data_IF_125555342836
#
_entry.id   IF_125555342836
#
_cell.length_a   1.000
_cell.length_b   1.000
_cell.length_c   1.000
_cell.angle_alpha   90.00
_cell.angle_beta   90.00
_cell.angle_gamma   90.00
#
_symmetry.space_group_name_H-M   'P 1'
#
loop_
_entity.id
_entity.type
_entity.pdbx_description
1 polymer ?
#
# COMPACT_ATOMS: atom_id res chain seq x y z
N UNK A 1 74.26 47.67 -35.74
CA UNK A 1 73.92 48.79 -36.68
C UNK A 1 72.22 47.85 -36.70
N UNK A 2 71.50 48.99 -37.02
CA UNK A 2 70.07 48.80 -36.96
C UNK A 2 70.22 48.65 -38.75
N UNK A 3 69.31 47.87 -39.38
CA UNK A 3 67.46 47.87 -39.49
C UNK A 3 66.07 47.58 -38.85
N UNK A 4 65.10 47.96 -39.04
CA UNK A 4 63.88 47.33 -39.08
C UNK A 4 63.25 47.21 -40.56
N UNK A 5 62.30 45.89 -40.43
CA UNK A 5 60.75 46.06 -41.50
C UNK A 5 59.84 45.16 -40.70
N UNK A 6 58.55 46.13 -40.82
CA UNK A 6 57.29 45.92 -40.08
C UNK A 6 56.54 45.17 -41.19
N UNK A 7 55.93 43.94 -40.40
CA UNK A 7 54.76 43.44 -41.76
C UNK A 7 53.64 42.39 -40.79
N UNK A 8 52.85 43.14 -39.67
CA UNK A 8 51.33 42.79 -40.08
C UNK A 8 50.82 41.45 -40.61
N UNK A 9 50.26 40.83 -40.05
CA UNK A 9 49.18 39.93 -40.08
C UNK A 9 48.28 39.96 -38.81
N UNK A 10 46.98 39.88 -39.13
CA UNK A 10 45.95 40.17 -38.10
C UNK A 10 45.88 39.54 -36.91
N UNK A 11 45.58 39.75 -35.84
CA UNK A 11 44.86 38.99 -34.80
C UNK A 11 43.70 38.68 -35.39
N UNK A 12 43.10 37.35 -35.09
CA UNK A 12 41.56 36.90 -34.48
C UNK A 12 41.29 36.74 -33.48
N UNK A 13 40.80 37.45 -32.67
CA UNK A 13 40.06 37.19 -31.34
C UNK A 13 39.23 36.09 -31.48
N UNK A 14 39.74 35.12 -30.72
CA UNK A 14 38.71 33.75 -30.08
C UNK A 14 38.12 33.90 -29.54
N UNK A 15 36.50 34.48 -29.52
CA UNK A 15 35.40 34.68 -28.33
C UNK A 15 35.50 33.30 -28.15
N UNK A 16 35.59 32.87 -26.87
CA UNK A 16 35.96 32.01 -25.75
C UNK A 16 34.38 31.77 -25.51
N UNK A 17 33.27 31.24 -25.96
CA UNK A 17 31.90 31.29 -25.34
C UNK A 17 31.71 29.64 -24.47
N UNK A 18 31.91 30.04 -23.19
CA UNK A 18 31.55 29.65 -22.27
C UNK A 18 29.67 29.11 -22.35
N UNK A 19 30.07 27.61 -22.53
CA UNK A 19 28.33 26.36 -22.44
C UNK A 19 27.90 26.42 -21.08
N UNK A 20 27.44 27.19 -21.01
CA UNK A 20 26.82 26.61 -19.14
C UNK A 20 25.86 25.13 -19.84
N UNK A 21 26.36 24.17 -19.02
CA UNK A 21 26.11 23.04 -19.19
C UNK A 21 24.34 23.23 -17.99
N UNK A 22 23.49 23.37 -18.89
CA UNK A 22 22.31 23.29 -18.43
C UNK A 22 22.00 21.52 -18.26
N UNK A 23 22.31 20.96 -17.25
CA UNK A 23 21.37 20.26 -16.68
C UNK A 23 19.97 19.80 -16.82
N UNK A 24 19.24 19.05 -17.96
CA UNK A 24 18.05 18.89 -17.68
C UNK A 24 17.65 18.19 -16.52
N UNK A 25 16.92 18.81 -15.88
CA UNK A 25 16.23 18.01 -14.45
C UNK A 25 15.46 17.18 -15.21
N UNK A 26 15.45 16.32 -15.51
CA UNK A 26 14.78 15.07 -16.06
C UNK A 26 13.57 14.74 -14.72
N UNK A 27 12.53 15.39 -14.53
CA UNK A 27 11.47 15.29 -13.60
C UNK A 27 11.25 13.72 -14.03
N UNK A 28 11.21 12.92 -12.74
CA UNK A 28 10.66 11.69 -12.71
C UNK A 28 9.26 12.10 -12.39
N UNK A 29 8.44 11.58 -13.65
CA UNK A 29 7.35 11.40 -13.50
C UNK A 29 6.53 10.83 -12.41
N UNK A 30 6.16 11.61 -11.38
CA UNK A 30 5.30 11.67 -10.73
C UNK A 30 4.59 10.33 -10.73
N UNK A 31 4.45 8.79 -10.41
CA UNK A 31 3.92 7.64 -10.64
C UNK A 31 2.73 7.99 -10.82
N UNK A 32 2.02 8.30 -12.11
CA UNK A 32 0.51 7.84 -12.68
C UNK A 32 0.01 6.54 -12.11
N UNK A 33 -0.66 6.88 -11.15
CA UNK A 33 -1.72 6.08 -10.39
C UNK A 33 -2.43 4.71 -11.79
N UNK A 34 -1.57 3.94 -11.87
CA UNK A 34 -2.17 3.43 -13.29
C UNK A 34 -3.70 2.83 -12.87
N UNK A 35 -4.81 3.13 -13.40
CA UNK A 35 -5.90 2.97 -13.18
C UNK A 35 -6.10 1.79 -12.63
N UNK A 36 -6.98 1.36 -12.24
CA UNK A 36 -7.06 -0.47 -11.70
C UNK A 36 -8.23 -0.98 -13.33
N UNK A 37 -7.57 -1.80 -13.15
CA UNK A 37 -7.91 -3.00 -14.68
C UNK A 37 -9.54 -2.97 -14.00
N UNK A 38 -10.82 -2.44 -15.22
CA UNK A 38 -11.86 -3.48 -15.25
C UNK A 38 -11.83 -4.71 -15.49
N UNK A 39 -12.12 -5.83 -14.56
CA UNK A 39 -11.87 -7.27 -14.92
C UNK A 39 -13.36 -7.88 -14.64
N UNK A 40 -13.31 -8.93 -15.81
CA UNK A 40 -14.76 -9.75 -15.71
C UNK A 40 -14.77 -10.79 -14.89
N UNK A 41 -16.24 -11.38 -14.64
CA UNK A 41 -16.39 -12.25 -13.83
C UNK A 41 -15.92 -12.69 -12.38
N UNK A 42 -15.13 -13.62 -12.20
CA UNK A 42 -14.75 -14.13 -11.13
C UNK A 42 -12.80 -13.23 -11.53
N UNK A 43 -12.63 -12.63 -11.95
CA UNK A 43 -11.40 -11.75 -11.48
C UNK A 43 -11.38 -10.46 -11.28
N UNK A 44 -12.80 -9.91 -11.28
CA UNK A 44 -13.15 -8.89 -10.95
C UNK A 44 -12.69 -8.43 -9.85
N UNK A 45 -12.41 -9.12 -8.29
CA UNK A 45 -11.76 -8.88 -7.05
C UNK A 45 -10.63 -8.28 -7.24
N UNK A 46 -9.71 -8.89 -8.78
CA UNK A 46 -8.07 -9.26 -8.55
C UNK A 46 -7.46 -7.84 -9.88
N UNK A 47 -7.97 -6.60 -9.77
CA UNK A 47 -7.60 -5.56 -10.45
C UNK A 47 -6.59 -5.01 -10.50
N UNK A 48 -5.78 -5.39 -9.84
CA UNK A 48 -4.13 -4.99 -8.90
C UNK A 48 -3.07 -6.01 -8.45
N UNK A 49 -3.61 -7.09 -9.09
CA UNK A 49 -2.86 -8.01 -8.81
C UNK A 49 -1.34 -8.31 -10.13
N UNK A 50 -0.19 -7.95 -9.23
CA UNK A 50 1.08 -8.56 -10.15
C UNK A 50 1.53 -9.19 -11.16
N UNK A 51 0.64 -9.77 -11.79
CA UNK A 51 0.38 -10.77 -12.86
C UNK A 51 1.78 -10.31 -14.14
N UNK A 52 2.22 -9.36 -14.30
CA UNK A 52 3.04 -8.93 -15.38
C UNK A 52 4.87 -8.87 -14.69
N UNK A 53 4.56 -8.97 -12.64
CA UNK A 53 5.88 -8.73 -12.22
C UNK A 53 6.96 -10.44 -12.83
N UNK A 54 7.96 -9.90 -13.13
CA UNK A 54 8.98 -10.87 -13.09
C UNK A 54 9.13 -12.21 -12.31
N UNK A 55 9.00 -11.97 -11.22
CA UNK A 55 8.91 -13.18 -10.25
C UNK A 55 7.23 -13.82 -10.26
N UNK A 56 6.36 -13.60 -10.65
CA UNK A 56 4.88 -14.21 -11.23
C UNK A 56 5.44 -15.00 -12.44
N UNK A 57 5.52 -14.17 -13.45
CA UNK A 57 6.17 -14.50 -14.56
C UNK A 57 6.88 -16.23 -14.91
N UNK A 58 7.81 -15.64 -13.98
CA UNK A 58 9.15 -17.17 -13.98
C UNK A 58 8.58 -18.31 -13.14
N UNK A 59 7.38 -18.41 -12.53
CA UNK A 59 6.69 -19.87 -12.12
C UNK A 59 6.31 -20.63 -13.14
N UNK A 60 6.66 -21.92 -12.30
CA UNK A 60 6.56 -23.20 -13.67
C UNK A 60 5.76 -23.75 -13.55
N UNK A 61 4.33 -23.70 -12.46
CA UNK A 61 3.80 -24.98 -12.42
C UNK A 61 3.55 -25.75 -11.52
N UNK A 62 5.17 -26.41 -11.30
CA UNK A 62 5.66 -27.41 -10.08
C UNK A 62 6.06 -27.03 -9.25
N UNK A 63 7.72 -26.67 -9.32
CA UNK A 63 8.56 -25.91 -7.88
C UNK A 63 7.92 -24.77 -7.43
N UNK A 64 7.51 -23.98 -8.61
CA UNK A 64 6.64 -22.67 -8.16
C UNK A 64 4.83 -22.30 -8.71
N UNK A 65 4.54 -21.99 -7.64
CA UNK A 65 3.18 -21.93 -8.41
C UNK A 65 2.43 -20.52 -8.30
N UNK A 66 1.49 -19.50 -9.34
CA UNK A 66 1.56 -18.51 -8.89
C UNK A 66 0.10 -18.04 -8.54
N UNK A 67 -0.01 -17.55 -7.67
CA UNK A 67 -1.46 -17.03 -7.11
C UNK A 67 -1.68 -15.77 -7.32
N UNK A 68 -2.71 -15.42 -7.52
CA UNK A 68 -3.41 -14.00 -7.13
C UNK A 68 -4.38 -13.96 -5.58
N UNK A 69 -3.97 -12.90 -4.75
CA UNK A 69 -4.74 -12.64 -3.90
C UNK A 69 -4.92 -10.80 -2.94
N UNK A 70 -6.94 -11.23 -2.98
CA UNK A 70 -7.15 -9.98 -2.78
C UNK A 70 -8.23 -10.35 -1.08
N UNK A 71 -7.88 -8.84 -0.64
CA UNK A 71 -8.83 -9.14 0.51
C UNK A 71 -9.25 -7.68 0.39
N UNK A 72 -10.70 -7.36 1.07
CA UNK A 72 -11.61 -6.27 1.28
C UNK A 72 -12.20 -6.46 2.41
N UNK A 73 -12.50 -4.95 2.63
CA UNK A 73 -13.51 -4.75 4.35
C UNK A 73 -13.97 -3.85 4.08
N UNK A 74 -15.25 -3.34 4.25
CA UNK A 74 -16.09 -2.26 3.74
C UNK A 74 -15.33 -1.02 5.57
N UNK A 75 -15.43 -1.53 6.22
CA UNK A 75 -15.60 -0.91 7.48
C UNK A 75 -14.76 -1.57 8.26
N UNK A 76 -14.48 -0.78 9.76
CA UNK A 76 -13.52 -1.59 10.71
C UNK A 76 -13.33 -0.38 11.98
N UNK A 77 -12.96 -0.83 13.08
CA UNK A 77 -12.18 -0.01 13.83
C UNK A 77 -11.04 -0.07 14.37
N UNK A 78 -10.32 0.98 14.44
CA UNK A 78 -8.88 1.18 14.60
C UNK A 78 -8.48 1.76 16.09
N UNK A 79 -7.72 1.25 17.00
CA UNK A 79 -7.09 1.87 18.42
C UNK A 79 -5.95 1.95 18.20
N UNK A 80 -5.41 3.29 18.58
CA UNK A 80 -4.36 3.49 18.50
C UNK A 80 -3.57 4.50 19.55
N UNK A 81 -3.00 3.76 20.56
CA UNK A 81 -3.00 4.67 22.70
C UNK A 81 -4.39 5.01 23.10
N UNK A 82 -4.00 6.32 22.73
CA UNK A 82 -5.81 6.72 23.10
C UNK A 82 -6.69 7.09 22.56
N UNK A 83 -6.61 6.93 21.24
CA UNK A 83 -7.43 7.46 20.03
C UNK A 83 -8.11 6.09 19.35
N UNK A 84 -9.37 6.43 19.24
CA UNK A 84 -10.22 5.25 18.37
C UNK A 84 -10.89 5.71 17.29
N UNK A 85 -10.67 5.13 16.38
CA UNK A 85 -11.17 5.75 14.91
C UNK A 85 -11.81 4.78 14.21
N UNK A 86 -13.04 5.11 13.09
CA UNK A 86 -13.31 3.94 11.87
C UNK A 86 -12.81 3.40 11.12
N UNK A 87 -12.14 2.40 9.99
CA UNK A 87 -11.66 2.90 8.93
C UNK A 87 -12.85 2.71 8.19
N UNK A 88 -11.91 3.37 6.84
CA UNK A 88 -12.69 4.01 5.63
C UNK A 88 -12.42 2.08 5.01
N UNK A 89 -13.34 2.03 4.10
CA UNK A 89 -12.99 0.85 3.12
C UNK A 89 -11.70 -0.01 3.04
N UNK A 90 -11.00 -1.16 2.41
CA UNK A 90 -9.22 -1.30 2.81
C UNK A 90 -9.85 -1.94 1.63
N UNK A 91 -8.43 -2.42 0.24
CA UNK A 91 -8.51 -3.09 -0.62
C UNK A 91 -6.68 -3.70 -0.15
N UNK A 92 -6.71 -4.80 0.07
CA UNK A 92 -5.43 -5.29 -0.11
C UNK A 92 -5.23 -6.31 -1.43
N UNK A 93 -4.24 -6.45 -1.93
CA UNK A 93 -3.90 -7.13 -2.86
C UNK A 93 -2.46 -7.48 -3.28
N UNK A 94 -2.13 -8.78 -3.77
CA UNK A 94 -0.66 -8.62 -3.84
C UNK A 94 -0.84 -9.96 -4.52
N UNK A 95 0.08 -10.02 -5.69
CA UNK A 95 0.35 -11.37 -6.19
C UNK A 95 1.38 -12.55 -4.96
N UNK A 96 1.11 -13.63 -4.90
CA UNK A 96 2.05 -15.03 -4.80
C UNK A 96 2.36 -15.77 -5.06
N UNK A 97 3.92 -15.94 -5.26
CA UNK A 97 4.55 -17.31 -5.37
C UNK A 97 4.34 -18.46 -4.49
N UNK A 98 3.58 -19.57 -4.62
CA UNK A 98 4.00 -21.00 -3.45
C UNK A 98 5.07 -21.62 -4.19
N UNK A 99 5.74 -21.93 -3.15
CA UNK A 99 7.07 -23.06 -2.66
C UNK A 99 6.45 -24.38 -2.42
N UNK A 100 5.74 -24.80 -3.10
CA UNK A 100 4.97 -26.13 -2.37
C UNK A 100 5.89 -27.40 -1.94
N UNK A 101 6.98 -27.40 -2.19
CA UNK A 101 7.95 -28.43 -1.88
C UNK A 101 8.50 -27.98 -0.45
N UNK A 102 8.61 -26.77 -0.10
CA UNK A 102 8.87 -26.18 1.22
C UNK A 102 7.94 -25.61 1.93
N UNK A 103 6.74 -25.26 1.32
CA UNK A 103 5.32 -25.19 2.39
C UNK A 103 5.57 -23.62 2.76
N UNK A 104 6.35 -23.09 1.84
CA UNK A 104 6.37 -21.68 1.77
C UNK A 104 5.56 -20.31 0.91
N UNK A 105 5.78 -19.41 1.04
CA UNK A 105 5.06 -18.59 0.33
C UNK A 105 5.61 -16.70 0.16
N UNK A 106 6.05 -16.47 -0.95
CA UNK A 106 6.57 -15.57 -1.33
C UNK A 106 5.39 -14.09 -2.04
N UNK A 107 5.69 -13.62 -0.83
CA UNK A 107 4.72 -11.90 -1.53
C UNK A 107 5.46 -11.04 -3.00
N UNK A 108 4.28 -10.89 -3.77
CA UNK A 108 5.22 -10.26 -5.09
C UNK A 108 3.90 -8.92 -4.55
N UNK A 109 4.80 -7.79 -4.83
CA UNK A 109 3.89 -6.75 -4.47
C UNK A 109 2.90 -5.35 -5.65
N UNK A 110 1.87 -5.50 -5.93
CA UNK A 110 1.71 -4.76 -6.73
C UNK A 110 2.93 -2.89 -6.54
N UNK A 111 3.00 -2.49 -7.91
CA UNK A 111 3.62 -1.37 -8.02
C UNK A 111 2.99 -0.28 -7.28
N UNK A 112 2.10 -0.19 -6.93
CA UNK A 112 1.40 1.44 -6.28
C UNK A 112 1.17 0.71 -4.55
N UNK A 113 1.41 -0.40 -4.74
CA UNK A 113 1.55 -0.91 -2.72
C UNK A 113 0.16 -1.91 -3.16
N UNK A 114 0.67 -2.99 -1.59
CA UNK A 114 -0.72 -3.86 -1.67
C UNK A 114 -2.02 -3.30 -0.96
N UNK A 115 -1.88 -2.34 -0.57
CA UNK A 115 -3.01 -1.50 0.29
C UNK A 115 -3.53 -0.37 -0.37
N UNK A 116 -5.03 -0.34 -0.76
CA UNK A 116 -5.64 0.87 -0.81
C UNK A 116 -6.49 0.72 0.11
N UNK A 117 -7.00 2.48 1.26
CA UNK A 117 -7.47 2.63 1.99
C UNK A 117 -8.22 3.54 1.72
N UNK A 118 -10.06 3.82 1.96
CA UNK A 118 -10.32 4.93 2.17
C UNK A 118 -9.95 6.18 3.17
N UNK A 119 -10.51 6.98 2.70
CA UNK A 119 -10.33 8.18 3.62
C UNK A 119 -11.07 8.18 5.15
N UNK A 120 -10.70 8.24 6.25
CA UNK A 120 -11.53 8.24 7.46
C UNK A 120 -11.45 9.28 8.16
N UNK A 121 -12.50 10.10 8.71
CA UNK A 121 -12.70 11.33 9.66
C UNK A 121 -12.00 11.19 10.60
N UNK A 122 -11.08 11.65 11.47
CA UNK A 122 -10.76 11.40 13.01
C UNK A 122 -11.64 11.99 13.41
N UNK A 123 -12.50 11.54 15.04
CA UNK A 123 -13.69 12.12 15.61
C UNK A 123 -13.06 13.03 16.20
N UNK A 124 -13.55 14.47 16.55
CA UNK A 124 -12.94 15.28 17.45
C UNK A 124 -11.74 16.78 16.32
N UNK A 125 -11.60 16.10 15.25
CA UNK A 125 -10.22 16.47 14.28
C UNK A 125 -9.28 17.21 15.14
N UNK A 126 -8.80 18.25 14.64
CA UNK A 126 -7.66 18.74 15.06
C UNK A 126 -7.87 19.41 16.35
N UNK A 127 -8.85 20.09 16.71
CA UNK A 127 -9.42 20.05 18.38
C UNK A 127 -9.27 19.16 19.24
N UNK A 128 -10.15 17.93 18.59
CA UNK A 128 -9.71 16.85 19.58
C UNK A 128 -8.52 16.25 19.66
N UNK A 129 -7.51 16.59 18.87
CA UNK A 129 -6.14 16.25 18.65
C UNK A 129 -5.27 17.28 19.19
N UNK A 130 -5.13 18.27 19.41
CA UNK A 130 -4.37 19.30 19.82
C UNK A 130 -4.58 20.43 20.94
N UNK A 131 -5.90 20.75 20.81
CA UNK A 131 -6.87 21.61 21.60
C UNK A 131 -7.81 21.11 22.89
N UNK A 132 -7.48 22.15 23.93
CA UNK A 132 -7.11 22.93 24.07
C UNK A 132 -5.52 22.50 24.29
N UNK A 133 -4.55 23.49 24.38
CA UNK A 133 -3.33 23.65 24.56
C UNK A 133 -2.71 24.63 25.04
N UNK A 134 -1.60 24.82 26.39
CA UNK A 134 -1.02 25.94 27.31
C UNK A 134 0.53 25.83 25.93
N UNK A 135 0.74 25.68 25.04
CA UNK A 135 2.20 25.88 24.51
C UNK A 135 1.62 26.58 23.14
N UNK A 136 1.98 27.99 23.57
CA UNK A 136 1.96 29.04 22.73
C UNK A 136 2.20 28.64 20.67
N UNK A 137 2.54 27.92 20.81
CA UNK A 137 2.52 27.48 19.27
C UNK A 137 1.55 26.53 18.75
N UNK A 138 0.90 25.76 19.57
CA UNK A 138 -0.26 25.18 19.55
C UNK A 138 -1.22 25.78 20.06
N UNK A 139 -1.54 26.71 20.79
CA UNK A 139 -2.48 27.48 21.29
C UNK A 139 -2.94 28.57 20.19
N UNK A 140 -1.86 29.07 19.23
CA UNK A 140 -2.38 29.44 17.96
C UNK A 140 -2.63 28.91 17.22
N UNK A 141 -2.13 28.04 16.72
CA UNK A 141 -2.84 26.99 15.58
C UNK A 141 -4.45 26.75 16.21
N UNK A 142 -4.60 26.03 17.56
CA UNK A 142 -5.89 26.09 17.92
C UNK A 142 -7.31 27.33 17.36
N UNK A 143 -6.30 28.61 17.74
CA UNK A 143 -7.15 30.06 17.53
C UNK A 143 -6.80 29.98 16.23
N UNK A 144 -6.63 29.23 15.28
CA UNK A 144 -6.57 29.70 13.72
C UNK A 144 -7.94 28.61 13.00
N UNK A 145 -8.27 28.17 14.10
CA UNK A 145 -9.19 26.78 13.81
C UNK A 145 -10.84 27.73 13.58
N UNK A 146 -10.92 28.24 12.90
CA UNK A 146 -12.28 29.26 13.08
C UNK A 146 -13.33 28.77 12.25
N UNK A 147 -13.21 27.09 11.27
CA UNK A 147 -14.35 26.60 10.57
C UNK A 147 -13.86 25.08 10.65
N UNK A 148 -15.08 24.24 10.13
CA UNK A 148 -15.17 22.83 10.37
C UNK A 148 -13.81 22.14 9.31
N UNK A 149 -14.15 22.88 8.33
CA UNK A 149 -12.48 22.65 7.45
C UNK A 149 -11.38 22.70 7.59
N UNK A 150 -11.09 23.46 8.59
CA UNK A 150 -9.29 23.33 9.24
C UNK A 150 -9.55 23.20 10.69
N UNK A 151 -10.75 22.53 11.53
CA UNK A 151 -11.09 21.31 12.17
C UNK A 151 -10.61 19.60 11.61
N UNK A 152 -11.20 19.55 10.55
CA UNK A 152 -11.29 18.27 9.78
C UNK A 152 -10.44 17.77 9.36
N UNK A 153 -9.56 16.09 10.29
CA UNK A 153 -8.20 15.68 10.00
C UNK A 153 -8.93 14.41 9.09
N UNK A 154 -8.19 14.07 8.31
CA UNK A 154 -8.89 12.80 7.59
C UNK A 154 -7.21 12.22 7.68
N UNK A 155 -7.33 10.29 8.09
CA UNK A 155 -6.69 9.37 7.54
C UNK A 155 -6.25 8.81 6.87
N UNK A 156 -5.33 8.35 6.04
CA UNK A 156 -5.64 7.47 5.16
C UNK A 156 -4.38 5.96 5.39
N UNK A 157 -4.70 4.77 5.44
CA UNK A 157 -3.65 3.90 5.86
C UNK A 157 -2.72 3.59 4.24
N UNK A 158 -1.51 3.82 3.93
CA UNK A 158 -0.72 3.29 3.12
C UNK A 158 0.23 2.24 3.09
N UNK A 159 0.51 1.45 2.09
CA UNK A 159 1.38 0.78 2.25
C UNK A 159 2.90 1.58 2.35
N UNK A 160 3.54 0.57 3.29
CA UNK A 160 5.45 1.07 3.63
C UNK A 160 6.53 0.37 3.44
N UNK A 161 5.72 -1.31 3.39
CA UNK A 161 6.55 -1.65 2.30
C UNK A 161 6.29 -3.05 1.75
N UNK A 162 6.58 -4.43 1.54
CA UNK A 162 6.06 -5.64 0.86
C UNK A 162 5.41 -6.28 1.89
N UNK A 163 4.41 -6.67 2.22
CA UNK A 163 3.45 -7.47 3.01
C UNK A 163 4.65 -8.92 2.93
N UNK A 164 5.20 -9.67 4.18
CA UNK A 164 5.36 -10.92 4.23
C UNK A 164 4.71 -11.77 5.08
N UNK A 165 5.40 -12.82 5.37
CA UNK A 165 4.65 -13.65 6.60
C UNK A 165 3.36 -14.15 5.76
N UNK A 166 3.00 -14.76 4.85
CA UNK A 166 1.98 -15.02 4.15
C UNK A 166 1.46 -16.19 4.44
N UNK A 167 0.37 -16.52 5.29
CA UNK A 167 0.29 -17.52 5.49
C UNK A 167 -1.22 -18.24 4.76
N UNK A 168 -1.52 -19.07 3.85
CA UNK A 168 -2.61 -19.11 2.71
C UNK A 168 -3.73 -19.95 4.15
N UNK A 169 -2.66 -21.51 5.28
CA UNK A 169 -3.51 -21.79 5.99
C UNK A 169 -4.14 -20.84 6.92
N UNK A 170 -3.68 -20.11 7.40
CA UNK A 170 -4.27 -19.11 8.40
C UNK A 170 -5.35 -18.62 7.85
N UNK A 171 -5.45 -17.91 6.83
CA UNK A 171 -6.47 -17.88 5.67
C UNK A 171 -7.61 -18.50 6.40
N UNK A 172 -7.95 -19.57 6.64
CA UNK A 172 -8.84 -20.56 6.57
C UNK A 172 -8.98 -21.16 8.19
N UNK A 173 -7.57 -20.78 8.78
CA UNK A 173 -7.77 -21.26 10.34
C UNK A 173 -7.85 -19.85 11.09
N UNK A 174 -7.15 -19.96 12.62
CA UNK A 174 -6.82 -19.02 13.55
C UNK A 174 -4.90 -18.95 12.95
N UNK A 175 -4.81 -17.72 13.30
CA UNK A 175 -3.82 -16.98 13.41
C UNK A 175 -3.14 -16.11 12.61
N UNK A 176 -2.07 -15.37 12.46
CA UNK A 176 -1.57 -14.33 11.68
C UNK A 176 -1.57 -14.70 10.20
N UNK A 177 -2.48 -13.87 9.01
CA UNK A 177 -2.52 -14.34 7.77
C UNK A 177 -1.38 -13.83 7.50
N UNK A 178 -1.10 -12.46 7.16
CA UNK A 178 -0.46 -11.53 6.83
C UNK A 178 0.53 -10.48 7.69
N UNK A 179 1.95 -10.52 7.48
CA UNK A 179 2.44 -9.04 8.06
C UNK A 179 2.53 -8.18 7.21
N UNK A 180 1.28 -7.19 7.10
CA UNK A 180 1.54 -6.05 6.46
C UNK A 180 1.83 -4.48 7.01
N UNK A 181 3.49 -3.87 6.73
CA UNK A 181 4.23 -2.99 6.91
C UNK A 181 2.83 -1.53 6.47
N UNK A 182 2.81 -0.75 7.34
CA UNK A 182 1.78 0.23 6.98
C UNK A 182 2.28 1.63 7.55
N UNK A 183 1.67 2.90 7.23
CA UNK A 183 1.95 4.44 7.65
C UNK A 183 1.08 4.99 7.10
N UNK A 184 0.24 5.91 8.27
CA UNK A 184 -1.27 6.27 8.04
C UNK A 184 -0.59 7.90 8.03
N UNK A 185 -1.64 8.64 7.10
CA UNK A 185 -0.92 9.87 6.21
C UNK A 185 -2.58 10.10 6.97
N UNK A 186 -1.82 11.67 8.10
CA UNK A 186 -2.71 12.68 8.09
C UNK A 186 -2.94 13.45 7.36
N UNK A 187 -4.20 14.12 6.72
CA UNK A 187 -4.33 15.33 5.70
C UNK A 187 -4.98 16.52 6.73
N UNK A 188 -4.47 17.72 6.99
CA UNK A 188 -5.51 18.86 7.41
C UNK A 188 -4.31 19.82 6.83
N UNK A 189 -5.39 20.98 6.42
CA UNK A 189 -4.13 22.30 5.99
C UNK A 189 -3.01 22.92 6.95
N UNK A 190 -3.80 22.71 8.12
CA UNK A 190 -2.73 23.27 9.21
C UNK A 190 -1.53 22.02 9.88
N UNK A 191 -1.89 21.09 9.23
CA UNK A 191 -0.85 19.49 9.43
C UNK A 191 0.45 19.50 8.18
N UNK A 192 -0.16 19.69 7.10
CA UNK A 192 0.66 19.71 5.66
C UNK A 192 0.18 18.22 4.70
N UNK A 193 0.92 17.89 4.00
CA UNK A 193 0.36 16.85 2.76
C UNK A 193 1.37 15.57 4.08
N UNK A 194 2.64 16.30 4.47
CA UNK A 194 4.03 15.20 5.39
C UNK A 194 3.47 15.04 6.38
N UNK A 195 2.62 14.85 6.89
CA UNK A 195 2.39 14.32 8.33
C UNK A 195 1.74 13.07 8.18
N UNK A 196 2.87 12.16 9.01
CA UNK A 196 2.48 10.78 9.16
C UNK A 196 3.00 9.90 10.78
N UNK A 197 2.21 8.87 10.91
CA UNK A 197 1.99 7.83 11.50
C UNK A 197 3.00 7.18 11.88
N UNK A 198 4.33 6.48 11.89
CA UNK A 198 5.22 5.87 11.58
C UNK A 198 5.52 5.96 9.89
N UNK A 199 6.53 5.42 8.97
CA UNK A 199 7.03 5.75 7.92
C UNK A 199 7.98 4.51 7.58
N UNK A 200 8.16 4.47 6.26
CA UNK A 200 8.91 2.96 5.50
C UNK A 200 10.16 2.69 6.08
N UNK A 201 11.19 3.29 6.73
CA UNK A 201 11.77 3.28 7.93
C UNK A 201 11.07 2.87 9.04
N UNK A 202 10.23 2.87 10.00
CA UNK A 202 10.15 2.64 11.01
C UNK A 202 8.17 2.23 10.75
N UNK A 203 7.93 1.37 10.11
CA UNK A 203 6.35 1.45 9.79
C UNK A 203 5.61 0.56 11.62
N UNK A 204 4.42 0.75 11.66
CA UNK A 204 3.09 0.11 11.76
C UNK A 204 3.53 -1.40 11.14
N UNK A 205 3.58 -2.56 12.26
CA UNK A 205 3.68 -3.76 11.60
C UNK A 205 2.15 -4.55 11.95
N UNK A 206 1.35 -4.61 11.27
CA UNK A 206 -0.17 -5.28 11.17
C UNK A 206 0.06 -6.59 10.65
N UNK A 207 -0.81 -7.56 11.75
CA UNK A 207 -0.34 -9.08 11.78
C UNK A 207 -2.20 -9.33 11.91
N UNK A 208 -3.11 -9.20 11.14
CA UNK A 208 -4.51 -9.22 10.73
C UNK A 208 -4.90 -10.94 10.59
N UNK A 209 -5.22 -11.57 11.84
CA UNK A 209 -5.87 -12.60 11.53
C UNK A 209 -7.22 -13.08 11.77
N UNK A 210 -8.07 -13.83 11.66
CA UNK A 210 -9.25 -14.21 11.68
C UNK A 210 -9.70 -14.39 12.97
N UNK A 211 -10.37 -13.49 13.52
CA UNK A 211 -11.38 -13.39 14.43
C UNK A 211 -12.63 -14.39 14.82
N UNK A 212 -13.08 -14.74 13.95
CA UNK A 212 -13.99 -15.81 13.80
C UNK A 212 -14.16 -16.48 12.47
N UNK A 213 -14.38 -17.75 12.04
CA UNK A 213 -14.34 -18.48 11.09
C UNK A 213 -14.99 -18.02 9.65
N UNK A 214 -14.67 -17.68 9.04
CA UNK A 214 -14.79 -17.70 7.56
C UNK A 214 -15.79 -18.50 6.68
N UNK A 215 -16.75 -18.22 5.98
CA UNK A 215 -17.60 -18.81 5.00
C UNK A 215 -16.57 -18.87 3.76
N UNK A 216 -16.76 -20.48 3.66
CA UNK A 216 -16.18 -20.68 2.49
C UNK A 216 -16.56 -21.27 1.66
N UNK A 217 -16.08 -21.04 0.30
CA UNK A 217 -16.51 -21.54 -1.03
C UNK A 217 -15.30 -21.34 -2.23
N UNK A 218 -15.46 -22.02 -3.11
CA UNK A 218 -14.29 -22.46 -4.55
C UNK A 218 -15.15 -22.47 -6.09
N UNK A 219 -15.11 -21.93 -6.84
CA UNK A 219 -15.75 -21.82 -7.68
C UNK A 219 -14.89 -21.77 -9.26
N UNK A 220 -14.53 -22.82 -10.12
CA UNK A 220 -13.97 -22.88 -11.38
C UNK A 220 -14.21 -22.13 -12.66
N UNK A 221 -13.69 -21.14 -13.46
CA UNK A 221 -13.90 -20.31 -14.21
C UNK A 221 -13.12 -20.19 -15.60
N UNK A 222 -13.95 -19.83 -16.77
CA UNK A 222 -12.86 -20.06 -17.59
C UNK A 222 -11.33 -18.97 -17.33
N UNK A 223 -10.85 -18.89 -18.71
CA UNK A 223 -9.79 -17.97 -18.19
C UNK A 223 -9.84 -16.48 -18.50
N UNK A 224 -10.85 -15.91 -19.46
CA UNK A 224 -11.92 -14.73 -19.97
C UNK A 224 -12.57 -13.99 -18.15
N UNK A 225 -12.71 -14.91 -17.32
CA UNK A 225 -13.18 -14.87 -15.86
C UNK A 225 -14.93 -15.24 -15.88
N UNK A 226 -15.21 -15.78 -16.76
CA UNK A 226 -16.50 -16.66 -17.01
C UNK A 226 -16.59 -17.79 -16.42
N UNK A 227 -17.95 -18.07 -15.62
CA UNK A 227 -18.55 -18.87 -14.84
C UNK A 227 -18.07 -20.48 -15.36
N UNK A 228 -17.36 -21.38 -15.18
CA UNK A 228 -17.59 -22.94 -15.56
C UNK A 228 -16.96 -23.59 -14.56
N UNK A 229 -18.05 -23.83 -13.91
CA UNK A 229 -18.08 -25.06 -12.86
C UNK A 229 -16.89 -26.43 -13.11
N UNK A 230 -17.68 -26.64 -14.26
CA UNK A 230 -17.17 -28.36 -14.61
C UNK A 230 -15.47 -28.33 -15.14
N UNK A 231 -15.46 -27.46 -16.26
CA UNK A 231 -14.04 -27.65 -17.13
C UNK A 231 -13.27 -25.86 -16.87
N UNK A 232 -13.50 -24.89 -16.10
CA UNK A 232 -12.72 -24.22 -16.11
C UNK A 232 -11.42 -24.07 -15.37
N UNK A 233 -10.47 -23.61 -16.47
CA UNK A 233 -8.88 -23.39 -16.26
C UNK A 233 -8.61 -22.90 -15.01
N UNK A 234 -9.17 -22.02 -14.66
CA UNK A 234 -8.84 -21.13 -13.67
C UNK A 234 -9.72 -21.39 -12.52
N UNK A 235 -9.18 -21.22 -10.92
CA UNK A 235 -10.03 -21.57 -10.00
C UNK A 235 -10.11 -20.35 -8.88
N UNK A 236 -10.94 -19.94 -8.09
CA UNK A 236 -10.76 -18.70 -7.02
C UNK A 236 -12.09 -19.56 -5.43
N UNK A 237 -10.80 -19.11 -4.77
CA UNK A 237 -10.93 -19.83 -3.30
C UNK A 237 -11.66 -18.25 -2.76
N UNK A 238 -12.90 -18.61 -2.13
CA UNK A 238 -13.75 -17.17 -1.22
C UNK A 238 -13.84 -17.56 0.16
N UNK A 239 -13.46 -16.34 0.65
CA UNK A 239 -13.50 -16.58 2.28
C UNK A 239 -13.85 -15.16 2.55
N UNK A 240 -15.38 -15.42 3.51
CA UNK A 240 -16.48 -14.40 3.60
C UNK A 240 -17.23 -14.36 4.80
N UNK A 241 -17.30 -12.90 5.29
CA UNK A 241 -18.18 -13.23 6.20
C UNK A 241 -16.96 -13.14 7.92
N UNK A 242 -16.00 -13.14 7.83
CA UNK A 242 -15.42 -12.91 9.22
C UNK A 242 -14.80 -11.81 9.42
N UNK A 243 -15.05 -11.24 10.81
CA UNK A 243 -13.77 -10.08 11.34
C UNK A 243 -12.72 -10.62 11.36
N UNK A 244 -11.42 -9.86 10.94
CA UNK A 244 -10.33 -9.52 11.01
C UNK A 244 -9.61 -8.79 11.96
N UNK A 245 -8.71 -9.58 12.57
CA UNK A 245 -8.01 -8.29 13.62
C UNK A 245 -6.42 -8.68 13.91
N UNK A 246 -5.92 -7.72 14.79
CA UNK A 246 -4.85 -7.39 15.40
C UNK A 246 -4.40 -6.63 16.84
N UNK A 247 -3.77 -7.09 17.52
CA UNK A 247 -4.07 -6.42 18.69
C UNK A 247 -2.57 -6.63 19.63
N UNK A 248 -1.76 -7.30 18.70
CA UNK A 248 -0.29 -7.21 19.83
C UNK A 248 0.69 -6.45 18.47
N UNK A 249 0.39 -5.16 17.86
CA UNK A 249 1.13 -4.21 17.09
C UNK A 249 1.23 -3.19 17.59
N UNK A 250 3.01 -2.81 17.49
CA UNK A 250 3.21 -0.65 18.11
C UNK A 250 2.52 0.10 17.67
N UNK A 251 2.88 1.15 17.66
CA UNK A 251 2.87 2.17 16.83
C UNK A 251 3.96 3.46 16.99
N UNK A 252 4.81 3.16 16.31
CA UNK A 252 5.48 4.17 16.00
C UNK A 252 5.12 5.77 16.27
N UNK A 253 6.44 6.83 16.51
CA UNK A 253 6.28 8.37 16.19
C UNK A 253 5.27 8.79 15.48
N UNK A 254 4.51 9.87 15.30
CA UNK A 254 4.07 10.68 14.38
C UNK A 254 5.52 11.62 13.65
N UNK A 255 5.29 12.00 12.98
CA UNK A 255 6.55 13.02 11.74
C UNK A 255 5.86 13.53 10.68
N UNK A 256 6.95 14.58 10.60
CA UNK A 256 6.26 15.67 9.36
C UNK A 256 5.07 16.74 9.58
N UNK A 257 4.57 16.50 11.25
CA UNK A 257 3.14 17.22 10.95
C UNK A 257 2.97 18.63 11.60
N UNK A 258 2.64 19.76 10.80
CA UNK A 258 2.68 20.95 10.59
C UNK A 258 4.00 22.06 9.89
N UNK A 259 4.44 23.09 9.81
CA UNK A 259 5.57 23.52 9.15
C UNK A 259 6.67 22.81 9.98
N UNK A 260 7.99 22.57 8.80
CA UNK A 260 8.84 21.82 9.32
C UNK A 260 8.33 20.59 10.78
N UNK A 261 7.07 20.21 10.53
CA UNK A 261 7.29 19.25 11.74
C UNK A 261 6.90 19.54 13.39
N UNK A 262 6.81 20.74 13.41
CA UNK A 262 6.28 21.19 14.50
C UNK A 262 5.36 21.16 15.21
N UNK A 263 4.54 20.07 14.79
CA UNK A 263 3.01 19.88 15.81
C UNK A 263 3.66 18.14 16.01
N UNK A 264 4.48 17.60 15.30
CA UNK A 264 3.95 16.20 15.37
C UNK A 264 4.33 15.77 17.24
N UNK A 265 5.35 16.42 17.77
CA UNK A 265 4.92 15.91 19.25
C UNK A 265 3.56 16.40 19.69
N UNK A 266 2.71 17.10 19.39
CA UNK A 266 1.17 17.53 19.46
C UNK A 266 0.38 16.06 19.32
N UNK A 267 0.66 15.70 18.04
CA UNK A 267 -0.38 14.18 17.79
C UNK A 267 0.74 13.13 18.47
N UNK A 268 1.63 13.46 18.62
CA UNK A 268 2.35 11.72 19.96
C UNK A 268 1.87 11.42 21.56
N UNK A 269 1.95 12.98 21.51
CA UNK A 269 1.26 13.59 23.12
C UNK A 269 -0.24 13.02 23.16
N UNK A 270 -1.41 13.13 22.16
CA UNK A 270 -2.77 13.08 22.41
C UNK A 270 -2.87 11.38 22.22
N UNK A 271 -2.29 11.34 20.84
CA UNK A 271 -2.74 10.12 20.14
C UNK A 271 -1.49 8.81 21.38
N UNK A 272 -0.73 9.22 22.16
CA UNK A 272 0.04 8.10 23.24
C UNK A 272 0.90 7.99 22.45
N UNK A 273 1.81 8.48 21.15
CA UNK A 273 2.82 7.60 20.72
C UNK A 273 4.19 8.04 21.29
N UNK A 274 5.27 7.03 21.21
CA UNK A 274 4.80 5.70 20.57
C UNK A 274 4.24 4.83 21.36
N UNK A 275 2.98 4.28 20.77
CA UNK A 275 2.28 3.38 21.48
C UNK A 275 3.09 2.13 21.63
N UNK A 276 3.08 1.27 22.89
CA UNK A 276 3.79 -0.36 22.77
C UNK A 276 2.41 -1.44 22.28
N UNK A 277 3.06 -2.87 22.12
CA UNK A 277 1.81 -4.03 21.57
C UNK A 277 1.13 -3.81 22.85
N UNK A 278 -0.05 -4.29 22.35
CA UNK A 278 -1.06 -4.55 23.68
C UNK A 278 -2.11 -3.21 23.46
N UNK A 279 -1.39 -2.00 23.68
CA UNK A 279 -2.74 -0.87 23.70
C UNK A 279 -3.52 -0.52 22.33
N UNK A 280 -2.95 -1.64 21.56
CA UNK A 280 -3.36 -0.98 20.08
C UNK A 280 -4.18 -1.99 20.06
N UNK A 281 -5.63 -1.76 18.78
CA UNK A 281 -6.27 -2.41 18.04
C UNK A 281 -6.48 -2.28 17.26
N UNK A 282 -6.87 -3.37 16.03
CA UNK A 282 -7.32 -3.61 14.60
C UNK A 282 -8.79 -4.35 14.42
N UNK A 283 -9.42 -4.17 14.00
CA UNK A 283 -10.70 -5.05 13.72
C UNK A 283 -11.21 -4.80 12.23
N UNK A 284 -11.40 -5.30 11.43
CA UNK A 284 -11.67 -5.20 10.01
C UNK A 284 -12.95 -5.97 9.81
N UNK A 285 -13.85 -5.65 9.37
CA UNK A 285 -15.45 -5.85 10.03
C UNK A 285 -15.94 -6.68 8.36
N UNK A 286 -17.12 -7.64 8.35
CA UNK A 286 -17.08 -8.37 7.24
C UNK A 286 -16.06 -8.33 5.96
N UNK A 287 -14.90 -8.88 6.46
CA UNK A 287 -13.36 -9.20 5.38
C UNK A 287 -14.22 -10.39 4.10
N UNK A 288 -13.65 -9.63 2.92
CA UNK A 288 -13.59 -10.89 2.16
C UNK A 288 -12.52 -11.38 1.25
N UNK A 289 -11.88 -12.36 1.51
CA UNK A 289 -10.93 -12.47 0.54
C UNK A 289 -10.75 -13.46 -0.41
N UNK A 290 -10.18 -13.40 -1.14
CA UNK A 290 -10.55 -13.79 -2.70
C UNK A 290 -8.86 -14.82 -2.63
N UNK A 291 -8.66 -15.69 -3.39
CA UNK A 291 -7.29 -16.21 -4.03
C UNK A 291 -7.86 -16.85 -5.28
N UNK A 292 -6.82 -16.08 -6.03
CA UNK A 292 -7.19 -17.18 -7.41
C UNK A 292 -6.13 -18.07 -8.56
N UNK A 293 -6.14 -18.51 -8.79
CA UNK A 293 -4.81 -19.31 -9.67
C UNK A 293 -5.37 -20.00 -10.73
N UNK A 294 -4.62 -20.37 -11.20
CA UNK A 294 -4.86 -21.89 -12.07
C UNK A 294 -5.56 -23.25 -11.66
N UNK A 295 -6.47 -24.23 -11.93
CA UNK A 295 -7.24 -25.05 -11.36
C UNK A 295 -5.81 -26.04 -11.01
N UNK A 296 -5.15 -26.53 -12.36
CA UNK A 296 -3.88 -27.17 -11.93
C UNK A 296 -2.74 -27.20 -12.42
N UNK A 297 -2.22 -26.61 -11.94
CA UNK A 297 -0.42 -25.63 -12.25
C UNK A 297 0.62 -26.42 -12.85
N UNK A 298 0.41 -27.92 -12.29
CA UNK A 298 1.33 -28.57 -12.75
C UNK A 298 0.79 -29.45 -14.32
N UNK A 299 0.01 -28.80 -14.99
CA UNK A 299 -0.09 -28.92 -16.17
C UNK A 299 -0.32 -28.13 -17.36
N UNK A 300 0.61 -26.86 -16.67
CA UNK A 300 0.74 -25.73 -17.29
C UNK A 300 2.17 -25.57 -17.19
N UNK A 301 3.02 -26.96 -17.29
CA UNK A 301 4.68 -26.40 -16.99
C UNK A 301 5.07 -26.61 -18.34
N UNK A 302 6.55 -25.08 -18.52
CA UNK A 302 6.91 -24.72 -17.42
C UNK A 302 6.33 -23.15 -17.28
N UNK A 303 5.10 -22.65 -18.04
CA UNK A 303 4.92 -21.85 -17.85
C UNK A 303 3.54 -21.09 -17.27
N UNK A 304 3.19 -21.54 -16.33
CA UNK A 304 2.16 -21.41 -15.25
C UNK A 304 1.77 -20.07 -14.79
N UNK A 305 3.31 -19.59 -14.75
CA UNK A 305 3.00 -17.82 -14.75
C UNK A 305 2.81 -16.77 -15.85
N UNK A 306 3.18 -17.60 -17.21
CA UNK A 306 2.55 -16.97 -18.04
C UNK A 306 1.07 -16.89 -18.49
N UNK A 307 0.43 -18.14 -17.94
CA UNK A 307 -0.75 -18.90 -18.35
C UNK A 307 -1.80 -17.98 -17.20
N UNK A 308 -1.40 -17.71 -15.94
CA UNK A 308 -1.75 -17.05 -15.36
C UNK A 308 -2.20 -15.56 -15.62
N UNK A 309 -0.87 -15.22 -16.54
CA UNK A 309 -0.67 -13.59 -16.06
C UNK A 309 -1.81 -13.33 -18.10
N UNK A 310 -1.84 -14.38 -18.94
CA UNK A 310 -2.95 -14.36 -20.20
C UNK A 310 -4.53 -14.68 -19.80
N UNK A 311 -4.71 -15.71 -18.95
CA UNK A 311 -6.17 -15.02 -18.15
C UNK A 311 -6.28 -13.93 -17.87
N UNK A 312 -5.69 -13.24 -16.43
CA UNK A 312 -5.86 -11.85 -16.02
C UNK A 312 -6.16 -11.08 -17.11
N UNK A 313 -5.26 -11.22 -18.00
CA UNK A 313 -4.97 -9.76 -19.26
C UNK A 313 -6.57 -10.48 -20.29
N UNK A 314 -6.94 -11.80 -20.45
CA UNK A 314 -8.13 -11.80 -20.94
C UNK A 314 -9.44 -11.56 -20.45
N UNK A 315 -9.36 -11.08 -19.13
CA UNK A 315 -10.55 -10.71 -18.92
C UNK A 315 -10.51 -9.07 -18.40
N UNK A 316 -9.48 -8.43 -19.31
CA UNK A 316 -9.71 -7.27 -18.72
C UNK A 316 -10.66 -6.45 -19.98
N UNK A 317 -11.72 -5.58 -19.33
CA UNK A 317 -12.87 -5.07 -20.01
C UNK A 317 -12.39 -3.24 -20.77
#
# INVERSE_FOLDING_TARGET
MRPASKTWIKAAGAVAASAALVMPLTATPAGAATAAAQLNGSWAPFDRCPVDAPAMLATDGDVDVPLCVTSTSPSGTIKLGNVTATTGSTNLQFGVVQHPAEGTYTVVPPAAGSIVSGKTTIPGGLLGIMCPSNVPVVSAVCGQITNATLNKVTATVESAGTPTEFSLVAGISSGPIVKLPVKIRLENPLLGSNCYIGSSSNPVLLRPGNLSAPGISAARFNADGSENPDEGSMIQIALSGAAQGDSQFSVPKASGCGLGGLLSWAIDLKVGLPAAAGSNNLVLNDAKTYTAGLTAPGLSVPDAGKELAEGWHSAVK
#
